data_IF_047587468689
#
_entry.id   IF_047587468689
#
_cell.length_a   1.000
_cell.length_b   1.000
_cell.length_c   1.000
_cell.angle_alpha   90.00
_cell.angle_beta   90.00
_cell.angle_gamma   90.00
#
_symmetry.space_group_name_H-M   'P 1'
#
loop_
_entity.id
_entity.type
_entity.pdbx_description
1 polymer ?
#
# COMPACT_ATOMS: atom_id res chain seq x y z
N UNK A 1 16.79 14.93 -6.97
CA UNK A 1 15.34 15.65 -6.02
C UNK A 1 14.97 16.81 -7.06
N UNK A 2 15.92 17.69 -6.55
CA UNK A 2 15.53 19.51 -7.51
C UNK A 2 15.50 19.14 -8.80
N UNK A 3 16.20 18.35 -9.45
CA UNK A 3 16.11 18.47 -11.23
C UNK A 3 14.97 17.92 -11.98
N UNK A 4 14.68 16.78 -11.10
CA UNK A 4 12.97 16.02 -11.36
C UNK A 4 11.85 16.26 -10.81
N UNK A 5 11.74 17.16 -9.66
CA UNK A 5 11.31 17.55 -9.41
C UNK A 5 10.95 18.88 -9.85
N UNK A 6 11.81 19.94 -9.80
CA UNK A 6 11.77 21.28 -10.29
C UNK A 6 11.80 21.99 -11.72
N UNK A 7 12.95 20.91 -11.87
CA UNK A 7 13.43 20.95 -13.60
C UNK A 7 14.20 22.91 -13.39
N UNK A 8 15.10 23.35 -12.55
CA UNK A 8 15.23 24.58 -13.22
C UNK A 8 16.35 24.89 -14.12
N UNK A 9 16.73 23.83 -14.72
CA UNK A 9 17.56 24.14 -15.87
C UNK A 9 17.20 24.00 -17.42
N UNK A 10 16.43 23.63 -17.36
CA UNK A 10 15.67 23.78 -19.09
C UNK A 10 14.43 22.58 -19.67
N UNK A 11 14.20 22.35 -19.05
CA UNK A 11 12.44 21.60 -19.22
C UNK A 11 11.78 21.13 -17.52
N UNK A 12 11.30 22.24 -17.23
CA UNK A 12 10.29 22.36 -16.28
C UNK A 12 9.27 21.65 -16.21
N UNK A 13 8.49 21.12 -17.74
CA UNK A 13 7.48 20.96 -18.18
C UNK A 13 7.39 18.95 -18.09
N UNK A 14 8.14 18.59 -17.96
CA UNK A 14 8.49 17.41 -17.96
C UNK A 14 9.23 16.89 -17.02
N UNK A 15 9.45 18.23 -15.62
CA UNK A 15 9.59 17.72 -14.33
C UNK A 15 8.50 17.65 -13.50
N UNK A 16 8.63 17.15 -12.26
CA UNK A 16 7.16 16.64 -11.46
C UNK A 16 6.17 17.89 -11.44
N UNK A 17 6.73 19.04 -11.19
CA UNK A 17 6.23 20.41 -10.91
C UNK A 17 5.29 20.82 -12.73
N UNK A 18 5.71 20.68 -13.85
CA UNK A 18 5.10 20.88 -15.07
C UNK A 18 4.41 19.61 -15.32
N UNK A 19 4.67 18.89 -14.72
CA UNK A 19 3.39 17.42 -15.27
C UNK A 19 1.26 17.44 -14.09
N UNK A 20 2.23 18.02 -12.87
CA UNK A 20 0.98 18.63 -12.32
C UNK A 20 0.20 20.09 -12.51
N UNK A 21 0.82 20.82 -12.99
CA UNK A 21 0.17 21.87 -14.05
C UNK A 21 -0.61 21.79 -15.11
N UNK A 22 0.01 20.90 -15.68
CA UNK A 22 -0.73 20.03 -17.14
C UNK A 22 -1.52 19.51 -16.04
N UNK A 23 -2.01 18.41 -15.76
CA UNK A 23 -2.93 17.83 -15.17
C UNK A 23 -4.03 18.68 -14.48
N UNK A 24 -3.34 20.13 -13.57
CA UNK A 24 -4.67 20.61 -13.26
C UNK A 24 -4.90 21.97 -14.19
N UNK A 25 -4.27 22.08 -15.76
CA UNK A 25 -4.98 22.47 -16.95
C UNK A 25 -6.21 21.84 -17.32
N UNK A 26 -5.65 20.71 -17.91
CA UNK A 26 -6.41 19.39 -18.37
C UNK A 26 -7.94 19.65 -17.42
N UNK A 27 -7.51 19.23 -16.26
CA UNK A 27 -9.13 19.37 -15.27
C UNK A 27 -9.85 20.85 -15.15
N UNK A 28 -9.25 21.52 -15.26
CA UNK A 28 -10.10 23.34 -15.05
C UNK A 28 -10.50 22.82 -16.91
N UNK A 29 -9.91 23.16 -17.91
CA UNK A 29 -10.98 23.33 -19.27
C UNK A 29 -12.14 21.65 -18.95
N UNK A 30 -11.48 20.72 -18.48
CA UNK A 30 -12.94 19.64 -18.82
C UNK A 30 -13.75 20.12 -17.42
N UNK A 31 -13.51 21.13 -16.66
CA UNK A 31 -14.41 21.36 -15.46
C UNK A 31 -15.09 22.87 -16.27
N UNK A 32 -14.46 23.28 -16.69
CA UNK A 32 -15.21 24.22 -18.22
C UNK A 32 -16.47 23.74 -18.42
N UNK A 33 -15.47 22.72 -18.93
CA UNK A 33 -16.57 22.54 -20.49
C UNK A 33 -17.61 21.37 -19.64
N UNK A 34 -17.50 20.72 -18.50
CA UNK A 34 -18.52 20.29 -17.48
C UNK A 34 -18.71 20.72 -16.12
N UNK A 35 -19.03 20.99 -15.71
CA UNK A 35 -19.26 21.93 -14.50
C UNK A 35 -19.62 20.66 -13.24
N UNK A 36 -20.59 19.74 -13.95
CA UNK A 36 -20.74 18.95 -12.96
C UNK A 36 -19.86 16.97 -12.94
N UNK A 37 -19.00 17.78 -13.63
CA UNK A 37 -17.74 16.77 -13.71
C UNK A 37 -17.33 16.03 -12.73
N UNK A 38 -17.42 14.84 -12.42
CA UNK A 38 -16.75 14.47 -11.30
C UNK A 38 -15.59 13.55 -11.56
N UNK A 39 -14.51 13.48 -10.94
CA UNK A 39 -12.93 12.64 -11.81
C UNK A 39 -12.80 11.85 -10.74
N UNK A 40 -13.21 12.12 -9.30
CA UNK A 40 -12.66 11.15 -8.22
C UNK A 40 -13.65 9.79 -7.98
N UNK A 41 -12.88 8.99 -7.68
CA UNK A 41 -14.34 7.57 -6.68
C UNK A 41 -14.80 8.39 -5.67
N UNK A 42 -15.52 7.47 -5.18
CA UNK A 42 -16.26 7.99 -3.83
C UNK A 42 -15.94 7.48 -2.64
N UNK A 43 -14.12 7.53 -2.53
CA UNK A 43 -13.98 7.32 -1.63
C UNK A 43 -14.39 8.00 0.04
N UNK A 44 -14.16 7.31 1.37
CA UNK A 44 -14.62 7.63 2.61
C UNK A 44 -13.02 7.18 2.59
N UNK A 45 -12.49 8.44 3.76
CA UNK A 45 -11.35 8.37 4.45
C UNK A 45 -11.52 7.27 6.17
N UNK A 46 -12.44 6.15 5.60
CA UNK A 46 -12.60 5.34 6.82
C UNK A 46 -11.19 4.56 7.11
N UNK A 47 -11.89 4.00 8.33
CA UNK A 47 -10.49 2.90 8.90
C UNK A 47 -11.06 2.02 9.34
N UNK A 48 -10.30 0.31 9.41
CA UNK A 48 -10.66 -0.36 10.26
C UNK A 48 -11.03 -0.64 11.61
N UNK A 49 -10.33 0.35 12.26
CA UNK A 49 -10.42 0.33 13.60
C UNK A 49 -10.33 1.82 14.04
N UNK A 50 -11.18 2.16 15.48
CA UNK A 50 -11.15 3.32 16.15
C UNK A 50 -10.01 3.91 16.20
N UNK A 51 -9.75 5.05 16.24
CA UNK A 51 -8.30 5.90 16.57
C UNK A 51 -8.18 5.86 18.23
N UNK A 52 -6.95 5.60 19.03
CA UNK A 52 -6.74 5.66 20.55
C UNK A 52 -6.89 6.97 20.50
N UNK A 53 -6.64 7.68 20.01
CA UNK A 53 -7.06 9.36 20.35
C UNK A 53 -7.98 9.83 20.52
N UNK A 54 -9.07 9.01 19.89
CA UNK A 54 -10.69 9.88 20.11
C UNK A 54 -11.08 10.16 18.99
N UNK A 55 -10.47 10.18 18.00
CA UNK A 55 -11.04 11.12 17.00
C UNK A 55 -11.84 10.37 16.07
N UNK A 56 -13.04 10.99 15.44
CA UNK A 56 -14.18 10.59 14.82
C UNK A 56 -14.13 10.42 13.64
N UNK A 57 -13.80 9.32 12.92
CA UNK A 57 -13.71 8.92 12.18
C UNK A 57 -14.51 7.69 11.36
N UNK A 58 -14.89 7.63 9.94
CA UNK A 58 -15.63 6.76 9.62
C UNK A 58 -15.46 5.45 9.52
N UNK A 59 -15.60 4.02 9.91
CA UNK A 59 -15.72 2.87 9.83
C UNK A 59 -15.91 2.22 8.88
N UNK A 60 -14.65 1.11 7.70
CA UNK A 60 -15.48 0.05 7.22
C UNK A 60 -15.51 -0.77 8.32
N UNK A 61 -17.44 -0.39 7.86
CA UNK A 61 -18.35 -1.78 8.81
C UNK A 61 -18.70 -2.99 7.72
N UNK A 62 -18.27 -3.02 6.35
CA UNK A 62 -18.00 -3.91 5.59
C UNK A 62 -17.65 -5.07 5.64
N UNK A 63 -17.68 -6.26 6.53
CA UNK A 63 -16.77 -7.16 6.72
C UNK A 63 -16.03 -7.80 6.09
N UNK A 64 -16.02 -7.69 4.24
CA UNK A 64 -15.10 -8.16 3.96
C UNK A 64 -14.20 -6.72 3.25
N UNK A 65 -14.93 -5.60 3.49
CA UNK A 65 -13.98 -4.29 3.00
C UNK A 65 -13.12 -4.57 3.88
N UNK A 66 -13.25 -4.70 5.22
CA UNK A 66 -12.27 -4.28 6.42
C UNK A 66 -10.88 -5.28 6.34
N UNK A 67 -11.89 -6.54 6.16
CA UNK A 67 -10.57 -7.54 6.01
C UNK A 67 -9.58 -7.60 4.73
N UNK A 68 -9.73 -7.04 3.92
CA UNK A 68 -8.66 -6.75 2.23
C UNK A 68 -8.16 -5.37 3.07
N UNK A 69 -8.89 -4.20 3.44
CA UNK A 69 -8.25 -2.97 3.91
C UNK A 69 -6.68 -3.35 5.57
N UNK A 70 -7.13 -4.43 5.77
CA UNK A 70 -6.73 -5.01 6.72
C UNK A 70 -5.55 -5.87 6.21
N UNK A 71 -5.21 -6.64 4.99
CA UNK A 71 -4.27 -6.98 4.81
C UNK A 71 -3.42 -6.03 3.83
N UNK A 72 -4.26 -4.98 3.50
CA UNK A 72 -2.90 -3.81 2.77
C UNK A 72 -2.48 -3.19 3.80
N UNK A 73 -3.36 -2.95 4.86
CA UNK A 73 -2.38 -2.60 6.06
C UNK A 73 -0.91 -3.37 6.20
N UNK A 74 -1.59 -4.66 6.78
CA UNK A 74 0.03 -5.47 6.88
C UNK A 74 0.64 -5.79 5.87
N UNK A 75 0.36 -6.02 4.71
CA UNK A 75 1.35 -5.79 3.50
C UNK A 75 1.90 -4.29 3.53
N UNK A 76 1.36 -3.39 3.61
CA UNK A 76 2.69 -1.72 3.69
C UNK A 76 3.02 -1.73 5.31
N UNK A 77 2.83 -2.25 6.24
CA UNK A 77 3.37 -2.71 7.39
C UNK A 77 5.04 -3.31 7.25
N UNK A 78 4.92 -4.56 6.62
CA UNK A 78 5.68 -5.12 5.94
C UNK A 78 6.80 -4.66 4.95
N UNK A 79 6.28 -4.08 4.32
CA UNK A 79 6.87 -2.68 2.79
C UNK A 79 7.40 -2.00 3.63
N UNK A 80 7.19 -1.35 4.60
CA UNK A 80 8.29 -0.01 5.66
C UNK A 80 9.06 -0.85 6.52
N UNK A 81 8.69 -2.19 6.86
CA UNK A 81 9.95 -3.15 7.87
C UNK A 81 11.18 -3.58 6.75
N UNK A 82 10.99 -3.77 5.32
CA UNK A 82 11.96 -3.83 4.57
C UNK A 82 12.84 -2.88 4.11
N UNK A 83 11.84 -1.55 4.11
CA UNK A 83 12.46 -0.42 3.90
C UNK A 83 13.66 0.22 5.03
N UNK A 84 12.77 0.15 6.10
CA UNK A 84 13.75 0.51 7.19
C UNK A 84 14.98 -0.55 7.30
N UNK A 85 15.29 -2.19 7.05
CA UNK A 85 15.86 -2.89 7.26
C UNK A 85 16.86 -2.77 6.11
N UNK A 86 16.29 -1.88 5.38
CA UNK A 86 17.68 -1.99 4.16
C UNK A 86 18.33 -0.73 4.51
N UNK A 87 17.44 1.00 5.07
CA UNK A 87 18.01 1.99 5.28
C UNK A 87 18.93 1.69 6.61
N UNK A 88 18.81 1.27 7.24
CA UNK A 88 19.09 1.38 8.79
C UNK A 88 19.67 -0.30 8.81
N UNK A 89 20.24 -0.77 8.06
CA UNK A 89 20.78 -2.44 8.57
C UNK A 89 22.34 -1.94 9.30
N UNK A 90 22.77 -3.05 9.78
CA UNK A 90 23.67 -3.23 10.63
C UNK A 90 25.03 -4.79 9.92
N UNK A 91 24.23 -5.73 9.65
CA UNK A 91 24.90 -7.21 9.06
C UNK A 91 24.34 -7.76 8.25
N UNK A 92 23.37 -6.66 7.42
CA UNK A 92 22.88 -7.65 6.27
C UNK A 92 24.07 -7.73 5.26
N UNK A 93 24.65 -9.04 4.64
CA UNK A 93 24.71 -8.95 3.23
C UNK A 93 24.88 -8.61 2.09
N UNK A 94 25.55 -7.57 1.11
CA UNK A 94 25.36 -7.37 -0.24
C UNK A 94 24.28 -7.83 -1.18
N UNK A 95 24.19 -9.05 -0.93
CA UNK A 95 22.80 -10.26 -1.54
C UNK A 95 21.66 -9.83 -1.25
N UNK A 96 21.63 -9.48 0.65
CA UNK A 96 20.47 -9.32 1.28
C UNK A 96 19.89 -7.80 0.68
N UNK A 97 21.20 -7.11 1.18
CA UNK A 97 20.36 -5.84 0.85
C UNK A 97 19.77 -5.67 -1.01
N UNK A 98 20.56 -5.93 -1.38
CA UNK A 98 19.59 -6.27 -3.33
C UNK A 98 18.22 -7.20 -3.15
N UNK A 99 18.24 -8.02 -2.03
CA UNK A 99 16.65 -8.60 -2.03
C UNK A 99 15.58 -7.79 -1.40
N UNK A 100 16.35 -6.99 -0.05
CA UNK A 100 15.36 -6.09 0.46
C UNK A 100 14.28 -5.09 -0.09
N UNK A 101 15.88 -4.66 -1.29
CA UNK A 101 15.42 -3.20 -1.85
C UNK A 101 14.71 -3.96 -3.48
N UNK A 102 14.91 -5.26 -3.92
CA UNK A 102 14.00 -5.97 -4.75
C UNK A 102 12.85 -6.31 -4.44
N UNK A 103 12.42 -6.73 -3.32
CA UNK A 103 11.24 -7.33 -2.66
C UNK A 103 10.52 -5.94 -2.30
N UNK A 104 11.32 -4.88 -1.91
CA UNK A 104 10.14 -3.70 -1.70
C UNK A 104 9.66 -2.86 -2.82
N UNK A 105 10.55 -2.61 -3.79
CA UNK A 105 10.07 -2.32 -4.98
C UNK A 105 8.65 -3.09 -5.80
N UNK A 106 8.80 -4.43 -5.84
CA UNK A 106 8.16 -5.21 -6.45
C UNK A 106 6.53 -4.81 -5.59
N UNK A 107 6.82 -5.55 -3.98
CA UNK A 107 5.58 -5.32 -3.39
C UNK A 107 4.91 -3.51 -3.40
N UNK A 108 5.19 -3.12 -3.50
CA UNK A 108 4.73 -1.57 -4.24
C UNK A 108 3.78 -2.06 -5.78
N UNK A 109 4.00 -2.74 -6.48
CA UNK A 109 3.35 -3.13 -7.62
C UNK A 109 2.64 -4.02 -7.87
N UNK A 110 3.09 -5.16 -7.29
CA UNK A 110 2.41 -6.63 -7.07
C UNK A 110 1.18 -6.42 -6.21
N UNK A 111 1.32 -6.15 -5.31
CA UNK A 111 0.59 -6.03 -3.66
C UNK A 111 -0.75 -4.57 -3.42
N UNK A 112 0.69 -3.59 -3.44
CA UNK A 112 0.01 -2.45 -2.74
C UNK A 112 -0.41 -1.49 -3.65
N UNK A 113 -0.59 -1.62 -5.36
CA UNK A 113 -1.24 -0.92 -5.76
C UNK A 113 -2.20 -1.29 -6.61
N UNK A 114 -2.26 -2.88 -6.67
CA UNK A 114 -3.99 -3.64 -7.08
C UNK A 114 -4.68 -3.71 -5.82
N UNK A 115 -4.21 -3.72 -4.36
CA UNK A 115 -5.01 -3.68 -3.26
C UNK A 115 -5.76 -2.31 -2.80
N UNK A 116 -4.99 -1.22 -3.61
CA UNK A 116 -5.56 0.11 -3.70
C UNK A 116 -6.45 0.38 -4.70
N UNK A 117 -6.12 -0.11 -5.60
CA UNK A 117 -7.03 0.09 -6.62
C UNK A 117 -8.83 -0.85 -6.12
N UNK A 118 -8.29 -2.00 -5.81
CA UNK A 118 -9.62 -2.88 -5.46
C UNK A 118 -10.22 -2.30 -4.49
N UNK A 119 -9.80 -1.95 -3.60
CA UNK A 119 -10.60 -0.90 -2.03
C UNK A 119 -10.92 0.01 -2.65
N UNK A 120 -10.95 0.79 -3.58
CA UNK A 120 -11.66 2.04 -4.05
C UNK A 120 -12.46 1.53 -4.76
N UNK A 121 -12.97 -0.14 -4.98
CA UNK A 121 -14.44 -0.11 -5.55
C UNK A 121 -15.17 -0.87 -4.16
N UNK A 122 -14.74 -0.90 -3.30
CA UNK A 122 -15.76 -1.92 -2.14
C UNK A 122 -16.61 -1.34 -1.30
N UNK A 123 -17.71 -1.18 -0.75
CA UNK A 123 -18.45 -0.61 -0.16
C UNK A 123 -17.57 -0.64 0.98
N UNK A 124 -17.97 1.18 2.16
CA UNK A 124 -17.54 1.10 3.42
C UNK A 124 -18.17 0.13 4.21
N UNK A 125 -19.56 0.20 4.28
CA UNK A 125 -20.52 -0.23 4.67
C UNK A 125 -22.05 0.21 4.05
N UNK A 126 -23.34 -0.66 4.77
CA UNK A 126 -24.40 0.19 4.80
C UNK A 126 -24.67 1.18 5.20
N UNK A 127 -23.80 1.87 6.05
CA UNK A 127 -24.50 3.46 6.43
C UNK A 127 -23.93 4.10 5.97
N UNK A 128 -23.00 4.17 4.72
CA UNK A 128 -22.71 4.89 3.73
C UNK A 128 -23.15 5.13 2.31
N UNK A 129 -24.23 4.54 2.18
CA UNK A 129 -24.81 4.26 0.37
C UNK A 129 -23.61 4.87 -0.40
N UNK A 130 -23.27 4.46 -1.46
CA UNK A 130 -22.23 4.63 -2.50
C UNK A 130 -21.25 5.02 -2.43
N UNK A 131 -20.86 4.88 -1.17
CA UNK A 131 -19.37 5.23 -0.73
C UNK A 131 -18.83 3.94 -0.62
N UNK A 132 -17.20 4.27 -0.97
CA UNK A 132 -16.14 3.51 -1.21
C UNK A 132 -15.15 3.23 0.05
N UNK A 133 -14.71 2.10 0.15
CA UNK A 133 -13.45 2.24 1.07
C UNK A 133 -12.25 2.73 0.59
N UNK A 134 -11.25 3.22 0.96
CA UNK A 134 -9.69 2.96 0.43
C UNK A 134 -8.81 2.10 1.26
N UNK A 135 -7.51 2.26 1.16
CA UNK A 135 -6.04 1.97 1.65
C UNK A 135 -5.85 2.87 2.67
N UNK A 136 -5.96 2.71 3.89
CA UNK A 136 -5.95 3.25 4.85
C UNK A 136 -4.81 3.31 5.76
N UNK A 137 -3.44 2.70 5.35
CA UNK A 137 -2.38 2.45 5.66
C UNK A 137 -1.95 3.19 7.42
N UNK A 138 -3.19 1.92 8.34
CA UNK A 138 -3.32 2.04 9.48
C UNK A 138 -1.88 1.15 9.80
N UNK A 139 -1.23 1.43 10.83
CA UNK A 139 0.30 0.65 11.15
C UNK A 139 -0.24 0.07 12.50
N UNK A 140 0.20 -1.19 12.96
CA UNK A 140 -0.59 -1.56 13.98
C UNK A 140 0.54 -2.04 15.04
N UNK A 141 2.02 -2.25 14.55
CA UNK A 141 3.32 -2.80 15.12
C UNK A 141 4.28 -1.72 15.37
N UNK A 142 4.03 -0.58 14.93
CA UNK A 142 5.39 0.85 15.11
C UNK A 142 6.42 0.37 15.86
N UNK A 143 6.08 -0.30 17.08
CA UNK A 143 7.01 -0.62 18.28
C UNK A 143 8.39 -1.37 17.31
N UNK A 144 7.65 -2.30 16.54
CA UNK A 144 8.27 -4.24 16.56
C UNK A 144 8.90 -3.57 15.16
N UNK A 145 9.19 -2.46 14.19
CA UNK A 145 10.21 -2.17 13.08
C UNK A 145 11.40 -2.67 12.94
N UNK A 146 12.31 -2.06 14.16
CA UNK A 146 13.71 -2.85 14.22
C UNK A 146 13.71 -4.12 15.15
N UNK A 147 13.37 -4.95 14.31
CA UNK A 147 14.01 -6.28 15.51
C UNK A 147 15.95 -6.64 15.36
N UNK A 148 16.76 -6.01 16.04
CA UNK A 148 17.68 -6.17 16.28
C UNK A 148 17.86 -7.38 15.22
N UNK A 149 17.42 -8.39 16.06
CA UNK A 149 18.32 -9.25 15.25
C UNK A 149 18.30 -9.94 13.67
N UNK A 150 18.87 -10.20 12.68
CA UNK A 150 18.41 -10.27 11.48
C UNK A 150 17.95 -11.45 11.20
N UNK A 151 18.24 -12.58 11.46
CA UNK A 151 17.81 -13.86 10.87
C UNK A 151 16.16 -13.54 11.40
N UNK A 152 15.67 -13.41 12.78
CA UNK A 152 14.05 -13.36 13.24
C UNK A 152 13.89 -11.94 12.65
N UNK A 153 13.85 -11.37 12.05
CA UNK A 153 13.54 -9.65 11.79
C UNK A 153 13.18 -10.50 9.87
N UNK A 154 13.78 -11.25 9.48
CA UNK A 154 13.53 -11.50 7.95
C UNK A 154 12.49 -13.01 8.13
N UNK A 155 12.87 -13.83 9.52
CA UNK A 155 11.36 -15.06 9.49
C UNK A 155 10.00 -14.04 9.58
N UNK A 156 10.44 -13.11 10.25
CA UNK A 156 9.23 -12.09 10.82
C UNK A 156 8.06 -11.44 9.41
N UNK A 157 9.06 -10.79 8.85
CA UNK A 157 8.14 -10.49 7.48
C UNK A 157 7.74 -11.17 6.67
N UNK A 158 8.82 -12.13 6.84
CA UNK A 158 7.85 -13.77 5.55
C UNK A 158 6.80 -14.21 6.65
N UNK A 159 6.72 -14.62 7.56
CA UNK A 159 5.82 -15.04 7.99
C UNK A 159 4.72 -14.13 8.09
N UNK A 160 4.37 -12.63 8.06
CA UNK A 160 2.94 -12.09 8.39
C UNK A 160 2.84 -12.40 6.76
N UNK A 161 3.76 -12.00 5.37
CA UNK A 161 3.52 -12.19 4.27
C UNK A 161 2.69 -13.20 3.77
N UNK A 162 3.45 -14.25 4.35
CA UNK A 162 2.81 -15.14 4.10
C UNK A 162 1.47 -15.68 4.75
N UNK A 163 1.17 -15.15 6.12
CA UNK A 163 0.02 -15.11 6.19
C UNK A 163 -1.41 -14.54 5.76
N UNK A 164 -0.65 -12.86 5.13
CA UNK A 164 -1.30 -12.58 4.52
C UNK A 164 -1.65 -13.01 3.20
N UNK A 165 -0.66 -14.03 2.45
CA UNK A 165 -0.86 -14.67 1.38
C UNK A 165 -2.20 -15.67 1.62
N UNK A 166 -2.30 -15.94 2.29
CA UNK A 166 -3.39 -17.40 3.05
C UNK A 166 -4.55 -16.80 3.25
N UNK A 167 -4.73 -15.59 3.83
CA UNK A 167 -6.04 -14.79 3.78
C UNK A 167 -5.73 -14.09 2.71
N UNK A 168 -5.36 -13.68 1.82
CA UNK A 168 -5.88 -13.30 0.37
C UNK A 168 -6.68 -14.22 -0.18
N UNK A 169 -5.90 -15.40 -0.09
CA UNK A 169 -6.14 -16.21 -1.31
C UNK A 169 -7.93 -17.06 -0.35
N UNK A 170 -8.31 -17.22 0.92
CA UNK A 170 -9.30 -17.39 1.10
C UNK A 170 -10.37 -16.34 0.89
N UNK A 171 -10.03 -14.86 0.94
CA UNK A 171 -10.74 -14.22 0.63
C UNK A 171 -11.18 -14.04 -1.13
N UNK A 172 -10.11 -14.32 -1.56
CA UNK A 172 -10.08 -14.40 -3.21
C UNK A 172 -11.18 -15.56 -3.61
N UNK A 173 -11.66 -16.14 -3.02
CA UNK A 173 -12.77 -17.32 -3.58
C UNK A 173 -14.40 -16.38 -3.78
N UNK A 174 -14.32 -15.14 -2.82
CA UNK A 174 -15.30 -14.60 -3.02
C UNK A 174 -15.06 -13.33 -3.67
N UNK A 175 -14.03 -12.67 -3.94
CA UNK A 175 -13.33 -11.65 -4.88
C UNK A 175 -12.36 -12.14 -5.85
N UNK A 176 -12.30 -12.75 -6.71
CA UNK A 176 -10.88 -13.17 -7.87
C UNK A 176 -9.67 -11.89 -7.85
N UNK A 177 -10.54 -10.95 -7.78
CA UNK A 177 -9.53 -10.01 -8.01
C UNK A 177 -7.39 -10.10 -6.77
N UNK A 178 -8.44 -10.72 -5.49
CA UNK A 178 -7.13 -11.09 -4.80
C UNK A 178 -6.29 -12.09 -4.96
N UNK A 179 -6.79 -13.37 -5.75
CA UNK A 179 -5.95 -14.41 -5.95
C UNK A 179 -4.28 -13.92 -6.37
N UNK A 180 -4.33 -13.15 -7.81
CA UNK A 180 -3.09 -13.23 -8.04
C UNK A 180 -2.12 -12.24 -6.99
N UNK A 181 -2.66 -11.10 -6.00
CA UNK A 181 -2.38 -10.41 -5.14
C UNK A 181 -1.84 -11.52 -4.10
N UNK A 182 -2.53 -12.38 -3.49
CA UNK A 182 -2.52 -13.70 -2.68
C UNK A 182 -1.13 -14.47 -3.40
N UNK A 183 -0.84 -14.61 -4.46
CA UNK A 183 0.33 -15.67 -5.32
C UNK A 183 1.47 -14.52 -5.00
N UNK A 184 1.62 -13.03 -5.40
CA UNK A 184 2.42 -12.35 -5.85
C UNK A 184 2.81 -12.47 -3.77
N UNK A 185 2.26 -12.24 -2.90
CA UNK A 185 2.55 -12.05 -1.18
C UNK A 185 3.50 -13.63 -0.98
N UNK A 186 2.96 -15.09 -1.52
CA UNK A 186 3.48 -15.66 -1.33
C UNK A 186 4.83 -15.75 -2.10
N UNK A 187 5.17 -15.55 -3.29
CA UNK A 187 6.78 -15.30 -3.73
C UNK A 187 7.16 -14.70 -3.25
N UNK A 188 6.79 -13.64 -2.25
CA UNK A 188 7.83 -12.76 -1.75
C UNK A 188 7.93 -13.24 -0.36
N UNK A 189 6.67 -13.71 0.51
CA UNK A 189 7.65 -13.89 1.40
C UNK A 189 8.24 -15.41 1.46
N UNK A 190 8.28 -15.90 0.42
CA UNK A 190 9.00 -17.65 0.05
C UNK A 190 10.56 -16.92 -0.16
N UNK A 191 10.87 -15.30 -1.12
CA UNK A 191 12.03 -15.10 -1.25
C UNK A 191 12.68 -14.76 0.00
N UNK A 192 12.04 -13.85 1.22
CA UNK A 192 12.46 -13.67 2.31
C UNK A 192 12.77 -14.60 3.03
N UNK A 193 12.02 -15.91 3.32
CA UNK A 193 12.33 -17.01 3.57
C UNK A 193 13.90 -17.53 3.30
N UNK A 194 13.93 -17.52 1.96
CA UNK A 194 14.72 -18.55 1.20
C UNK A 194 16.39 -17.11 1.75
N UNK A 195 16.50 -15.96 2.30
CA UNK A 195 17.14 -14.89 2.14
C UNK A 195 17.86 -14.94 3.82
N UNK A 196 16.89 -15.58 4.85
CA UNK A 196 16.79 -15.08 6.87
C UNK A 196 18.35 -15.72 7.07
N UNK A 197 18.99 -17.06 6.14
CA UNK A 197 20.50 -17.44 6.80
C UNK A 197 21.53 -16.21 6.80
#
# INVERSE_FOLDING_TARGET
IVEQGEGPRGDWRNAHFGRFLGVLDEYLELRKANPDLDVVRPVLPALVRAPEDGSDVPLITDPQSAAIADLGNVAYEVLLQLLYRLLCHVDETDEQLKTLSAVSVQLMFDVIEPLGELLTTLPVGPEHPGMTAGPTFELFYQPDYLLPHRQAGWLMMSEHLGDAADLAHHYGQNEPRLLPIAEAMRRHAETLRAKSG
#
